data_IF_642362470325
#
_entry.id   IF_642362470325
#
_cell.length_a   1.000
_cell.length_b   1.000
_cell.length_c   1.000
_cell.angle_alpha   90.00
_cell.angle_beta   90.00
_cell.angle_gamma   90.00
#
_symmetry.space_group_name_H-M   'P 1'
#
loop_
_entity.id
_entity.type
_entity.pdbx_description
1 polymer ?
#
# COMPACT_ATOMS: atom_id res chain seq x y z
N UNK A 1 -4.69 13.85 -5.88
CA UNK A 1 -4.05 12.31 -5.71
C UNK A 1 -4.43 11.92 -4.70
N UNK A 2 -4.76 12.21 -3.27
CA UNK A 2 -4.66 11.00 -2.16
C UNK A 2 -6.51 10.93 -1.90
N UNK A 3 -7.12 11.94 -2.31
CA UNK A 3 -8.47 11.95 -2.00
C UNK A 3 -8.71 10.70 -3.36
N UNK A 4 -8.68 10.93 -4.53
CA UNK A 4 -8.65 10.22 -5.92
C UNK A 4 -8.36 8.13 -5.35
N UNK A 5 -7.06 8.49 -5.16
CA UNK A 5 -6.77 7.17 -4.53
C UNK A 5 -7.70 6.73 -3.85
N UNK A 6 -8.54 7.10 -2.40
CA UNK A 6 -8.85 6.54 -1.44
C UNK A 6 -10.69 6.28 -1.81
N UNK A 7 -11.04 6.85 -2.46
CA UNK A 7 -12.34 6.80 -3.50
C UNK A 7 -11.87 5.72 -4.34
N UNK A 8 -11.20 5.54 -5.06
CA UNK A 8 -10.87 4.49 -6.30
C UNK A 8 -10.95 3.01 -5.44
N UNK A 9 -9.86 2.83 -4.98
CA UNK A 9 -9.85 1.97 -3.71
C UNK A 9 -11.17 1.14 -2.61
N UNK A 10 -11.43 2.03 -2.37
CA UNK A 10 -13.04 2.25 -1.88
C UNK A 10 -14.11 1.23 -3.04
N UNK A 11 -14.07 2.17 -4.17
CA UNK A 11 -15.01 1.75 -5.12
C UNK A 11 -14.80 0.49 -5.35
N UNK A 12 -13.25 -0.06 -5.78
CA UNK A 12 -12.80 -1.42 -5.97
C UNK A 12 -13.12 -2.17 -4.66
N UNK A 13 -13.23 -2.15 -3.65
CA UNK A 13 -13.31 -2.94 -2.60
C UNK A 13 -14.63 -3.35 -2.35
N UNK A 14 -15.90 -2.46 -3.00
CA UNK A 14 -17.29 -2.03 -2.86
C UNK A 14 -17.82 -3.55 -3.85
N UNK A 15 -16.57 -3.52 -5.14
CA UNK A 15 -16.77 -4.16 -6.53
C UNK A 15 -16.14 -5.47 -6.30
N UNK A 16 -15.20 -5.72 -5.05
CA UNK A 16 -14.80 -7.04 -4.49
C UNK A 16 -15.58 -7.82 -4.19
N UNK A 17 -16.38 -6.70 -2.74
CA UNK A 17 -16.97 -7.32 -1.89
C UNK A 17 -18.49 -7.77 -2.69
N UNK A 18 -18.95 -7.35 -3.81
CA UNK A 18 -20.17 -7.31 -4.81
C UNK A 18 -20.01 -9.10 -5.09
N UNK A 19 -18.80 -9.48 -5.93
CA UNK A 19 -18.22 -10.40 -6.21
C UNK A 19 -18.36 -11.61 -5.57
N UNK A 20 -17.67 -11.02 -4.04
CA UNK A 20 -17.37 -11.93 -3.30
C UNK A 20 -18.74 -12.94 -2.58
N UNK A 21 -19.19 -11.93 -2.82
CA UNK A 21 -20.77 -12.49 -2.09
C UNK A 21 -21.81 -13.32 -3.29
N UNK A 22 -21.90 -12.47 -4.00
CA UNK A 22 -22.54 -13.30 -5.62
C UNK A 22 -21.58 -14.66 -5.58
N UNK A 23 -20.30 -14.76 -5.36
CA UNK A 23 -19.78 -16.32 -6.12
C UNK A 23 -19.80 -17.15 -4.89
N UNK A 24 -20.52 -16.69 -3.49
CA UNK A 24 -20.66 -17.79 -2.55
C UNK A 24 -19.06 -17.60 -1.85
N UNK A 25 -18.15 -17.04 -2.35
CA UNK A 25 -16.63 -17.14 -1.82
C UNK A 25 -16.59 -16.75 -0.05
N UNK A 26 -16.94 -15.59 -0.12
CA UNK A 26 -17.37 -15.41 1.06
C UNK A 26 -19.21 -14.96 1.76
N UNK A 27 -19.23 -15.57 2.73
CA UNK A 27 -20.47 -15.64 3.41
C UNK A 27 -20.43 -14.11 4.83
N UNK A 28 -21.05 -13.39 4.39
CA UNK A 28 -21.01 -12.20 5.40
C UNK A 28 -21.92 -12.50 6.84
N UNK A 29 -22.31 -12.76 7.96
CA UNK A 29 -23.10 -12.49 9.18
C UNK A 29 -23.00 -11.35 9.14
N UNK A 30 -24.48 -10.88 10.10
CA UNK A 30 -25.29 -9.10 9.79
C UNK A 30 -24.23 -8.32 10.30
N UNK A 31 -22.93 -8.68 11.30
CA UNK A 31 -21.89 -7.53 12.36
C UNK A 31 -21.05 -7.67 11.93
N UNK A 32 -20.56 -8.35 10.63
CA UNK A 32 -19.40 -8.38 9.27
C UNK A 32 -19.38 -7.82 8.39
N UNK A 33 -18.33 -7.36 8.27
CA UNK A 33 -17.79 -6.54 6.59
C UNK A 33 -16.69 -7.30 5.62
N UNK A 34 -16.65 -7.20 4.86
CA UNK A 34 -15.40 -7.84 3.58
C UNK A 34 -13.95 -8.05 4.47
N UNK A 35 -13.88 -6.98 5.21
CA UNK A 35 -12.54 -6.60 5.67
C UNK A 35 -12.30 -7.80 7.16
N UNK A 36 -13.47 -8.41 7.52
CA UNK A 36 -13.07 -9.39 9.11
C UNK A 36 -12.75 -10.70 8.50
N UNK A 37 -12.86 -10.80 6.64
CA UNK A 37 -12.73 -11.76 6.12
C UNK A 37 -11.26 -11.80 5.29
N UNK A 38 -10.70 -10.95 5.43
CA UNK A 38 -9.28 -10.74 4.94
C UNK A 38 -7.70 -10.31 5.87
N UNK A 39 -7.01 -12.03 6.08
CA UNK A 39 -6.47 -11.40 7.37
C UNK A 39 -5.29 -10.53 7.21
N UNK A 40 -5.06 -9.90 5.86
CA UNK A 40 -4.00 -9.50 5.46
C UNK A 40 -4.24 -8.08 4.69
N UNK A 41 -3.88 -6.93 4.60
CA UNK A 41 -3.57 -6.41 3.43
C UNK A 41 -2.80 -5.62 3.21
N UNK A 42 -2.60 -5.71 1.71
CA UNK A 42 -1.24 -5.26 1.17
C UNK A 42 -1.87 -3.98 -0.20
N UNK A 43 -1.27 -2.81 0.35
CA UNK A 43 -1.63 -1.71 -0.83
C UNK A 43 -0.91 -1.19 -1.82
N UNK A 44 -1.22 -0.77 -2.51
CA UNK A 44 -0.38 0.46 -3.87
C UNK A 44 -0.02 1.63 -2.39
N UNK A 45 1.66 1.63 -2.27
CA UNK A 45 1.97 2.96 -1.31
C UNK A 45 3.01 3.76 -2.14
N UNK A 46 1.90 5.17 -2.40
CA UNK A 46 3.27 5.87 -2.88
C UNK A 46 4.21 6.59 -1.84
N UNK A 47 3.30 6.35 -0.53
CA UNK A 47 4.45 6.08 0.49
C UNK A 47 4.07 5.74 1.91
N UNK A 48 4.81 4.83 2.77
CA UNK A 48 4.36 4.51 3.84
C UNK A 48 3.12 4.96 4.92
N UNK A 49 3.07 6.04 4.92
CA UNK A 49 1.78 6.37 5.86
C UNK A 49 0.53 6.32 4.74
N UNK A 50 0.39 6.29 3.34
CA UNK A 50 -0.78 6.12 2.79
C UNK A 50 -1.37 5.21 2.62
N UNK A 51 -0.92 3.51 3.11
CA UNK A 51 -1.26 2.68 3.98
C UNK A 51 -2.30 2.93 4.96
N UNK A 52 -1.71 3.58 6.11
CA UNK A 52 -2.79 4.18 7.43
C UNK A 52 -3.61 4.63 6.96
N UNK A 53 -3.70 6.09 5.82
CA UNK A 53 -5.14 6.47 5.50
C UNK A 53 -5.75 5.60 4.81
N UNK A 54 -5.47 4.74 4.02
CA UNK A 54 -6.54 4.33 3.17
C UNK A 54 -7.02 3.09 3.80
N UNK A 55 -6.28 2.12 4.91
CA UNK A 55 -7.12 1.63 6.11
C UNK A 55 -8.35 2.00 6.52
N UNK A 56 -8.03 3.79 7.42
CA UNK A 56 -8.85 3.96 8.42
C UNK A 56 -10.01 4.60 7.32
N UNK A 57 -9.90 5.37 5.96
CA UNK A 57 -11.16 5.48 5.12
C UNK A 57 -12.03 4.26 4.76
N UNK A 58 -11.32 3.19 4.61
CA UNK A 58 -11.73 1.48 4.32
C UNK A 58 -12.29 1.23 5.57
N UNK A 59 -12.07 1.12 6.80
CA UNK A 59 -12.81 0.81 7.80
C UNK A 59 -13.86 1.69 8.42
N UNK A 60 -13.66 2.73 8.04
CA UNK A 60 -14.92 3.77 7.88
C UNK A 60 -16.70 3.47 7.34
N UNK A 61 -15.92 3.39 6.50
CA UNK A 61 -16.67 2.82 4.84
C UNK A 61 -17.37 1.39 4.81
N UNK A 62 -16.98 0.77 6.01
CA UNK A 62 -17.18 -0.86 6.15
C UNK A 62 -17.61 -0.74 7.01
N UNK A 63 -17.51 -0.21 8.38
CA UNK A 63 -17.68 -0.48 9.86
C UNK A 63 -19.07 0.73 10.00
N UNK A 64 -19.43 1.92 9.24
CA UNK A 64 -20.67 2.52 9.93
C UNK A 64 -21.58 2.30 9.83
N UNK A 65 -21.84 0.69 9.40
CA UNK A 65 -23.01 0.26 9.40
C UNK A 65 -23.51 -1.02 9.76
N UNK A 66 -22.20 -1.47 11.35
CA UNK A 66 -22.30 -2.33 12.17
C UNK A 66 -22.25 -1.60 13.78
N UNK A 67 -22.75 -2.91 14.71
CA UNK A 67 -22.82 -2.19 15.74
C UNK A 67 -22.14 -1.36 16.63
N UNK A 68 -20.45 -1.94 16.11
CA UNK A 68 -19.14 -1.65 16.43
C UNK A 68 -18.67 0.08 16.20
N UNK A 69 -19.54 0.28 15.49
CA UNK A 69 -19.19 1.96 15.17
C UNK A 69 -20.15 2.51 15.90
N UNK A 70 -21.40 2.32 16.94
CA UNK A 70 -21.74 3.51 17.84
C UNK A 70 -20.71 3.33 19.03
N UNK A 71 -20.22 2.37 19.20
CA UNK A 71 -19.36 2.34 20.29
C UNK A 71 -18.28 3.39 20.12
N UNK A 72 -17.50 3.06 18.68
CA UNK A 72 -16.33 4.07 18.34
C UNK A 72 -16.89 5.54 18.43
N UNK A 73 -18.09 5.87 17.76
CA UNK A 73 -18.60 7.39 17.85
C UNK A 73 -18.15 8.05 19.08
N UNK A 74 -18.83 6.93 19.90
CA UNK A 74 -19.18 6.95 21.53
C UNK A 74 -17.80 7.48 22.53
N UNK A 75 -16.39 6.57 21.58
CA UNK A 75 -15.02 7.09 22.34
C UNK A 75 -14.58 8.05 21.95
N UNK A 76 -15.44 8.69 21.04
CA UNK A 76 -14.13 9.72 20.41
C UNK A 76 -15.19 11.01 20.29
N UNK A 77 -16.54 11.33 20.41
CA UNK A 77 -17.15 12.29 21.31
C UNK A 77 -17.50 13.41 19.97
N UNK A 78 -17.18 12.38 18.75
CA UNK A 78 -17.42 13.37 17.82
C UNK A 78 -18.25 12.79 16.92
N UNK A 79 -18.96 13.47 16.21
CA UNK A 79 -19.43 12.60 14.96
C UNK A 79 -19.13 12.69 13.83
N UNK A 80 -19.25 11.70 13.14
CA UNK A 80 -18.26 11.69 11.95
C UNK A 80 -19.10 13.15 10.47
N UNK A 81 -18.16 13.54 10.51
CA UNK A 81 -18.37 14.38 9.03
C UNK A 81 -19.26 14.19 7.70
N UNK A 82 -20.21 14.83 7.58
CA UNK A 82 -21.36 14.47 6.31
C UNK A 82 -20.32 15.18 5.60
N UNK A 83 -19.88 15.13 4.18
CA UNK A 83 -20.25 16.47 3.04
C UNK A 83 -21.65 16.70 2.40
N UNK A 84 -21.20 18.47 2.46
CA UNK A 84 -22.41 18.66 1.82
C UNK A 84 -23.39 18.87 0.96
N UNK A 85 -22.50 18.44 0.07
CA UNK A 85 -22.91 17.65 -1.68
C UNK A 85 -22.73 16.06 -1.24
N UNK A 86 -23.84 15.36 -0.83
CA UNK A 86 -23.27 13.98 -0.98
C UNK A 86 -23.30 13.26 -2.33
N UNK A 87 -23.49 13.92 -3.46
CA UNK A 87 -23.22 13.50 -5.11
C UNK A 87 -22.09 14.62 -5.48
N UNK A 88 -21.70 15.40 -5.02
CA UNK A 88 -20.14 16.19 -5.13
C UNK A 88 -19.51 15.33 -5.93
N UNK A 89 -18.48 16.53 -7.27
CA UNK A 89 -17.86 16.24 -7.58
C UNK A 89 -16.21 16.32 -5.99
N UNK A 90 -15.10 15.69 -6.50
CA UNK A 90 -13.48 16.01 -5.83
C UNK A 90 -13.88 16.89 -5.47
N UNK A 91 -13.66 18.21 -6.47
CA UNK A 91 -13.86 19.14 -6.37
C UNK A 91 -14.57 20.12 -5.49
N UNK A 92 -15.71 19.62 -5.04
CA UNK A 92 -16.58 20.21 -4.34
C UNK A 92 -16.34 19.68 -3.08
N UNK A 93 -15.77 19.02 -2.88
CA UNK A 93 -15.93 18.28 -1.87
C UNK A 93 -14.46 18.63 -0.92
N UNK A 94 -12.86 19.14 -2.44
CA UNK A 94 -11.89 19.79 -1.63
C UNK A 94 -12.58 21.25 -1.60
N UNK A 95 -13.46 22.18 -1.86
CA UNK A 95 -13.40 23.04 -1.71
C UNK A 95 -14.06 23.25 -0.30
N UNK A 96 -14.72 22.42 -0.06
CA UNK A 96 -15.18 22.56 1.64
C UNK A 96 -14.21 22.95 2.25
N UNK A 97 -13.64 23.66 2.75
CA UNK A 97 -12.65 24.06 3.99
C UNK A 97 -13.31 23.26 5.58
N UNK A 98 -14.06 23.88 5.91
CA UNK A 98 -14.94 23.43 7.00
C UNK A 98 -15.03 21.98 6.96
N UNK A 99 -15.19 21.06 6.04
CA UNK A 99 -15.93 19.64 6.11
C UNK A 99 -14.33 18.94 5.96
N UNK A 100 -13.42 19.10 5.59
CA UNK A 100 -11.99 19.05 5.11
C UNK A 100 -11.17 19.30 6.52
N UNK A 101 -11.02 20.12 7.21
CA UNK A 101 -10.88 19.97 8.82
C UNK A 101 -11.82 19.45 9.55
N UNK A 102 -12.58 19.02 9.79
CA UNK A 102 -13.53 18.66 10.84
C UNK A 102 -13.27 17.31 9.92
N UNK A 103 -12.96 16.43 9.19
CA UNK A 103 -12.93 14.72 8.34
C UNK A 103 -11.24 14.94 9.00
N UNK A 104 -10.26 15.86 8.77
CA UNK A 104 -8.90 15.21 9.06
C UNK A 104 -9.17 15.02 10.98
N UNK A 105 -10.03 15.84 11.50
CA UNK A 105 -9.75 15.58 13.26
C UNK A 105 -10.41 14.76 13.80
N UNK A 106 -11.59 14.31 13.07
CA UNK A 106 -12.06 12.72 13.10
C UNK A 106 -11.40 11.71 12.61
N UNK A 107 -10.73 11.82 11.39
CA UNK A 107 -9.82 10.47 11.02
C UNK A 107 -8.26 10.16 12.03
N UNK A 108 -7.77 11.18 12.46
CA UNK A 108 -7.10 11.28 13.74
C UNK A 108 -7.72 10.84 15.03
N UNK A 109 -8.49 11.33 15.22
CA UNK A 109 -9.04 10.68 17.03
C UNK A 109 -9.56 9.18 15.99
N UNK A 110 -10.50 8.57 15.11
CA UNK A 110 -10.45 7.56 15.00
C UNK A 110 -9.41 6.76 14.83
N UNK A 111 -7.97 7.02 14.19
CA UNK A 111 -7.10 6.26 14.05
C UNK A 111 -6.48 5.99 15.47
N UNK A 112 -6.64 6.82 16.65
CA UNK A 112 -6.37 6.39 17.83
C UNK A 112 -6.85 5.42 18.60
N UNK A 113 -8.41 5.20 17.76
CA UNK A 113 -8.99 3.94 18.84
C UNK A 113 -8.63 2.62 19.14
N UNK A 114 -8.61 1.87 19.57
CA UNK A 114 -8.33 0.69 19.85
C UNK A 114 -8.88 -0.62 19.04
N UNK A 115 -10.22 0.33 18.54
CA UNK A 115 -10.53 -1.17 16.96
C UNK A 115 -9.67 -0.77 16.05
N UNK A 116 -9.31 0.74 15.76
CA UNK A 116 -8.48 0.96 14.46
C UNK A 116 -7.04 0.43 14.74
N UNK A 117 -6.36 0.56 16.33
CA UNK A 117 -5.19 0.04 16.13
C UNK A 117 -5.15 -1.14 16.23
N UNK A 118 -6.25 -1.96 16.78
CA UNK A 118 -5.70 -3.62 16.67
C UNK A 118 -6.01 -3.95 14.90
N UNK A 119 -6.69 -3.51 14.27
CA UNK A 119 -7.22 -3.84 12.80
C UNK A 119 -5.62 -3.15 12.03
N UNK A 120 -5.33 -1.98 12.21
CA UNK A 120 -3.85 -1.58 11.97
C UNK A 120 -2.52 -2.83 11.77
N UNK A 121 -2.32 -2.90 13.14
CA UNK A 121 -1.53 -4.04 13.36
C UNK A 121 -1.64 -5.63 13.60
N UNK A 122 -3.22 -5.77 13.00
CA UNK A 122 -2.91 -7.61 12.83
C UNK A 122 -3.43 -7.79 10.94
N UNK A 123 -3.26 -6.49 10.72
CA UNK A 123 -3.80 -6.86 9.16
C UNK A 123 -2.94 -5.63 7.87
N UNK A 124 -2.02 -4.67 8.19
CA UNK A 124 -1.51 -3.93 7.70
C UNK A 124 -0.03 -3.71 7.92
N UNK A 125 0.44 -3.61 8.88
CA UNK A 125 1.79 -3.23 10.02
C UNK A 125 2.52 -4.06 9.59
N UNK A 126 2.53 -5.46 9.11
CA UNK A 126 3.71 -6.10 8.63
C UNK A 126 3.89 -5.66 7.09
N UNK A 127 3.04 -5.27 5.96
CA UNK A 127 3.49 -4.97 5.05
C UNK A 127 3.94 -3.57 4.54
N UNK A 128 3.63 -2.61 5.54
CA UNK A 128 4.72 -1.64 5.78
C UNK A 128 5.96 -1.50 5.86
N UNK A 129 6.30 -2.88 6.30
CA UNK A 129 7.91 -2.61 6.54
C UNK A 129 8.92 -1.96 5.87
N UNK A 130 8.73 -2.83 4.53
CA UNK A 130 9.63 -2.64 3.47
C UNK A 130 9.61 -1.27 2.62
N UNK A 131 8.09 -1.04 2.97
CA UNK A 131 8.31 0.31 2.14
C UNK A 131 8.84 1.24 2.82
N UNK A 132 9.15 1.64 3.83
CA UNK A 132 9.89 2.66 5.13
C UNK A 132 11.04 2.08 4.98
N UNK A 133 11.41 1.15 4.40
CA UNK A 133 12.74 0.94 3.85
C UNK A 133 13.27 1.37 2.96
N UNK A 134 12.36 0.97 1.63
CA UNK A 134 13.05 1.18 -0.09
C UNK A 134 11.96 2.53 -0.62
N UNK A 135 11.12 2.99 -0.34
CA UNK A 135 9.91 4.21 -0.23
C UNK A 135 9.12 3.28 -1.65
N UNK A 136 8.80 4.53 -2.75
CA UNK A 136 7.81 3.99 -3.42
C UNK A 136 8.54 3.08 -5.10
N UNK A 137 7.82 2.13 -5.17
CA UNK A 137 8.17 1.14 -6.24
C UNK A 137 7.62 1.25 -7.35
N UNK A 138 6.52 2.22 -7.45
CA UNK A 138 5.38 2.18 -8.09
C UNK A 138 4.61 1.14 -8.40
N UNK A 139 4.74 0.66 -9.69
CA UNK A 139 4.26 -0.93 -9.78
C UNK A 139 4.01 -1.87 -9.01
N UNK A 140 6.02 -2.14 -8.41
CA UNK A 140 6.08 -3.27 -7.68
C UNK A 140 5.93 -2.84 -6.19
N UNK A 141 4.84 -1.58 -5.62
CA UNK A 141 4.72 -0.82 -4.27
C UNK A 141 3.83 -2.39 -3.36
N UNK A 142 3.17 -2.74 -4.52
CA UNK A 142 1.92 -3.41 -3.87
C UNK A 142 2.74 -5.17 -3.54
N UNK A 143 3.38 -5.48 -4.27
CA UNK A 143 3.86 -6.55 -4.14
C UNK A 143 5.13 -6.93 -3.32
N UNK A 144 5.70 -5.70 -3.24
CA UNK A 144 6.64 -5.34 -2.02
C UNK A 144 5.84 -5.09 -0.91
N UNK A 145 5.01 -4.69 -0.59
CA UNK A 145 4.06 -4.80 0.78
C UNK A 145 3.55 -6.31 0.84
N UNK A 146 3.18 -7.05 -0.01
CA UNK A 146 2.88 -8.34 -0.36
C UNK A 146 4.19 -9.45 0.52
N UNK A 147 5.31 -9.24 -0.16
CA UNK A 147 6.71 -10.10 0.55
C UNK A 147 6.92 -9.66 1.98
N UNK A 148 7.05 -7.92 2.45
CA UNK A 148 6.87 -7.76 3.51
C UNK A 148 6.10 -8.26 4.40
N UNK A 149 4.49 -8.12 3.94
CA UNK A 149 3.51 -9.26 4.96
C UNK A 149 4.24 -10.66 5.39
N UNK A 150 4.69 -10.97 4.03
CA UNK A 150 5.19 -13.00 4.26
C UNK A 150 5.88 -13.15 5.43
N UNK A 151 7.39 -12.25 4.86
CA UNK A 151 8.31 -12.70 5.73
C UNK A 151 8.17 -12.22 7.29
N UNK A 152 7.74 -10.78 7.53
CA UNK A 152 7.65 -10.18 8.57
C UNK A 152 6.45 -10.66 9.24
N UNK A 153 5.32 -11.79 9.21
CA UNK A 153 4.42 -12.34 9.65
C UNK A 153 4.75 -13.89 10.10
N UNK A 154 5.61 -14.44 9.44
CA UNK A 154 6.76 -15.56 9.51
C UNK A 154 7.92 -15.62 10.42
N UNK A 155 7.84 -14.72 10.43
CA UNK A 155 9.49 -13.73 11.36
C UNK A 155 8.69 -13.90 12.97
N UNK A 156 7.42 -13.58 13.02
CA UNK A 156 6.75 -13.59 14.10
C UNK A 156 6.14 -14.92 14.78
N UNK A 157 6.51 -16.24 13.64
CA UNK A 157 6.03 -17.25 14.27
C UNK A 157 4.56 -17.51 13.76
N UNK A 158 3.87 -16.75 12.94
CA UNK A 158 2.46 -16.65 12.42
C UNK A 158 2.60 -17.98 11.44
N UNK A 159 1.47 -18.57 11.16
CA UNK A 159 1.44 -19.68 10.68
C UNK A 159 0.25 -19.40 9.65
N UNK A 160 0.49 -18.89 8.51
CA UNK A 160 -0.01 -18.04 7.12
C UNK A 160 -0.77 -18.95 5.95
N UNK A 161 -0.84 -20.17 6.46
CA UNK A 161 -1.56 -21.40 5.64
C UNK A 161 -2.85 -21.10 5.91
N UNK A 162 -3.16 -20.68 4.70
CA UNK A 162 -5.04 -20.75 4.54
C UNK A 162 -6.07 -19.25 4.79
N UNK A 163 -4.59 -18.35 5.17
CA UNK A 163 -4.70 -16.49 5.35
C UNK A 163 -5.32 -16.37 3.93
N UNK A 164 -6.38 -15.37 4.09
CA UNK A 164 -6.66 -14.93 2.75
C UNK A 164 -6.00 -13.09 2.71
N UNK A 165 -5.32 -12.63 1.91
CA UNK A 165 -4.39 -11.69 1.43
C UNK A 165 -5.32 -11.59 0.34
N UNK A 166 -5.18 -9.55 0.90
CA UNK A 166 -6.04 -8.42 0.45
C UNK A 166 -4.97 -8.11 -0.64
N UNK A 167 -5.54 -7.59 -2.16
CA UNK A 167 -4.00 -6.59 -2.52
C UNK A 167 -5.45 -5.51 -3.18
N UNK A 168 -5.02 -4.48 -2.73
CA UNK A 168 -5.39 -2.94 -3.26
C UNK A 168 -4.53 -2.02 -4.25
N UNK A 169 -4.59 -2.69 -5.46
CA UNK A 169 -4.13 -2.19 -6.52
C UNK A 169 -4.58 -0.97 -6.91
N UNK A 170 -3.54 0.31 -6.99
CA UNK A 170 -3.92 1.20 -7.98
C UNK A 170 -3.25 2.20 -8.74
N UNK A 171 -2.85 2.50 -9.48
CA UNK A 171 -2.50 3.38 -10.68
C UNK A 171 -3.06 5.13 -11.04
N UNK A 172 -2.33 5.70 -11.10
CA UNK A 172 -2.80 7.33 -11.77
C UNK A 172 -3.60 7.56 -12.90
N UNK A 173 -4.35 7.79 -12.83
CA UNK A 173 -5.47 8.09 -14.30
C UNK A 173 -6.89 8.15 -14.16
N UNK A 174 -7.84 7.19 -13.32
CA UNK A 174 -7.24 6.41 -12.34
C UNK A 174 -7.96 4.90 -12.22
N UNK A 175 -6.71 4.04 -12.15
CA UNK A 175 -7.52 2.88 -12.28
C UNK A 175 -7.17 1.89 -10.44
N UNK A 176 -7.98 1.15 -9.83
CA UNK A 176 -8.03 0.29 -9.01
C UNK A 176 -8.28 -0.79 -8.83
N UNK A 177 -7.96 -2.03 -8.49
CA UNK A 177 -8.19 -3.02 -8.28
C UNK A 177 -8.51 -3.97 -6.99
N UNK A 178 -9.35 -4.72 -6.61
CA UNK A 178 -8.76 -4.98 -5.20
C UNK A 178 -9.19 -6.56 -5.58
N UNK A 179 -7.81 -7.07 -5.19
CA UNK A 179 -8.54 -9.02 -5.53
C UNK A 179 -8.08 -9.85 -4.08
N UNK A 180 -8.39 -11.01 -3.98
CA UNK A 180 -7.38 -11.64 -3.17
C UNK A 180 -7.16 -13.25 -3.29
N UNK A 181 -5.93 -13.71 -2.48
CA UNK A 181 -5.37 -14.83 -3.06
C UNK A 181 -5.52 -15.50 -1.51
N UNK A 182 -5.86 -17.37 -1.03
CA UNK A 182 -5.13 -17.79 -0.06
C UNK A 182 -4.07 -18.43 -0.08
N UNK A 183 -3.33 -18.51 0.88
CA UNK A 183 -2.38 -18.97 0.93
C UNK A 183 -1.64 -20.20 1.36
N UNK A 184 -1.27 -21.10 0.06
CA UNK A 184 -1.05 -22.49 0.26
C UNK A 184 -0.03 -23.01 1.47
N UNK A 185 0.14 -24.05 1.34
CA UNK A 185 0.78 -24.71 2.49
C UNK A 185 2.21 -24.65 2.07
N UNK A 186 2.75 -24.85 1.18
CA UNK A 186 3.95 -24.79 0.14
C UNK A 186 4.89 -23.50 0.58
N UNK A 187 3.69 -22.06 1.03
CA UNK A 187 4.61 -20.56 1.12
C UNK A 187 5.73 -21.04 2.20
N UNK A 188 5.93 -21.82 3.16
CA UNK A 188 6.92 -21.73 4.03
C UNK A 188 8.09 -22.00 3.20
N UNK A 189 8.17 -22.88 2.10
CA UNK A 189 9.34 -23.46 1.37
C UNK A 189 9.53 -22.11 0.82
N UNK A 190 9.06 -20.88 0.86
CA UNK A 190 9.99 -19.84 -0.03
C UNK A 190 9.95 -18.33 1.14
N UNK A 191 9.15 -18.71 2.04
CA UNK A 191 9.52 -17.03 3.25
C UNK A 191 10.53 -18.04 4.08
N UNK A 192 10.64 -19.13 4.73
CA UNK A 192 11.90 -19.44 5.48
C UNK A 192 13.65 -18.59 4.83
N UNK A 193 13.47 -18.69 3.48
CA UNK A 193 14.52 -18.22 3.05
C UNK A 193 15.12 -16.54 2.75
N UNK A 194 13.31 -15.95 2.93
CA UNK A 194 13.83 -14.09 2.86
C UNK A 194 14.03 -13.57 3.86
N UNK A 195 14.59 -12.32 2.99
CA UNK A 195 16.01 -12.13 4.37
C UNK A 195 15.93 -10.51 3.63
N UNK A 196 14.71 -9.53 3.34
CA UNK A 196 14.70 -8.40 2.81
C UNK A 196 15.93 -7.76 3.31
N UNK A 197 16.74 -7.13 4.56
CA UNK A 197 17.47 -6.73 5.29
C UNK A 197 18.62 -7.29 4.52
N UNK A 198 19.02 -8.56 4.87
CA UNK A 198 20.23 -9.13 3.83
C UNK A 198 19.83 -9.19 2.13
N UNK A 199 19.02 -9.00 1.73
CA UNK A 199 18.96 -8.73 0.44
C UNK A 199 19.29 -7.60 -0.09
N UNK A 200 18.99 -6.60 0.76
CA UNK A 200 18.88 -5.17 0.25
C UNK A 200 20.58 -4.86 0.07
N UNK A 201 21.33 -5.64 1.50
CA UNK A 201 22.79 -5.95 1.23
C UNK A 201 23.46 -4.10 2.14
N UNK A 202 24.96 -4.05 2.03
CA UNK A 202 25.31 -2.85 2.33
C UNK A 202 24.94 -1.40 1.57
N UNK A 203 23.75 -0.60 1.60
CA UNK A 203 23.52 0.51 0.88
C UNK A 203 24.50 1.63 1.38
N UNK A 204 24.77 2.76 0.66
CA UNK A 204 25.22 3.62 1.21
C UNK A 204 25.06 4.89 1.07
N UNK A 205 24.81 5.39 2.19
CA UNK A 205 23.60 7.11 2.35
C UNK A 205 24.60 7.70 1.32
N UNK A 206 23.78 8.69 0.27
CA UNK A 206 24.12 9.58 -0.17
C UNK A 206 24.30 10.85 0.91
N UNK A 207 25.00 11.81 -0.10
CA UNK A 207 24.45 13.36 0.76
C UNK A 207 23.56 14.30 -0.37
N UNK A 208 22.87 14.97 0.24
CA UNK A 208 21.96 15.76 -0.56
C UNK A 208 22.31 16.03 -1.74
N UNK A 209 23.32 16.75 -1.99
CA UNK A 209 24.34 17.36 -3.29
C UNK A 209 24.38 15.88 -4.30
N UNK A 210 24.79 14.81 -3.35
CA UNK A 210 24.72 13.74 -4.83
C UNK A 210 23.65 12.88 -5.46
N UNK A 211 22.46 12.72 -4.08
CA UNK A 211 21.50 12.67 -4.94
C UNK A 211 20.81 13.44 -5.81
N UNK A 212 21.00 14.71 -5.60
CA UNK A 212 20.66 16.06 -6.64
C UNK A 212 20.99 16.13 -7.75
N UNK A 213 22.70 15.37 -7.78
CA UNK A 213 23.45 15.17 -9.18
C UNK A 213 22.68 14.17 -9.72
N UNK A 214 22.17 12.88 -8.79
CA UNK A 214 21.67 11.62 -9.64
C UNK A 214 20.65 11.58 -10.25
N UNK A 215 19.26 12.62 -9.28
CA UNK A 215 18.32 13.13 -9.77
C UNK A 215 18.33 14.19 -10.91
N UNK A 216 19.01 14.44 -11.36
CA UNK A 216 19.09 15.62 -12.48
C UNK A 216 19.83 15.39 -13.61
N UNK A 217 20.55 13.79 -13.76
CA UNK A 217 21.23 13.15 -15.01
C UNK A 217 22.28 13.75 -14.91
N UNK A 218 23.17 14.83 -13.90
CA UNK A 218 24.51 15.20 -13.68
C UNK A 218 25.51 14.46 -14.03
N UNK A 219 25.05 12.97 -13.29
CA UNK A 219 26.63 12.02 -14.01
C UNK A 219 26.04 11.08 -14.50
N UNK A 220 27.28 10.65 -15.94
CA UNK A 220 26.91 9.87 -17.17
C UNK A 220 27.61 8.72 -16.22
N UNK A 221 27.32 8.07 -17.04
CA UNK A 221 27.50 6.29 -16.82
C UNK A 221 29.04 5.79 -16.08
N UNK A 222 29.61 6.92 -16.48
CA UNK A 222 30.96 6.44 -16.07
C UNK A 222 31.05 6.85 -14.66
N UNK A 223 30.45 7.70 -14.05
CA UNK A 223 30.82 8.46 -12.95
C UNK A 223 29.67 8.18 -11.72
N UNK A 224 29.87 6.87 -11.57
CA UNK A 224 29.04 5.72 -10.28
C UNK A 224 29.81 6.20 -9.06
N UNK A 225 29.02 6.33 -8.09
CA UNK A 225 29.13 5.96 -6.69
C UNK A 225 29.99 4.87 -6.18
N UNK A 226 29.42 3.82 -6.25
CA UNK A 226 29.78 2.30 -6.67
C UNK A 226 30.34 1.85 -7.08
N UNK A 227 31.55 0.86 -7.58
CA UNK A 227 31.25 -0.22 -8.37
C UNK A 227 29.89 -1.46 -8.59
N UNK A 228 29.69 -1.67 -9.64
CA UNK A 228 28.80 -2.76 -9.90
C UNK A 228 28.90 -4.42 -9.18
N UNK A 229 28.70 -4.97 -8.65
CA UNK A 229 28.63 -6.55 -8.17
C UNK A 229 27.32 -6.81 -8.49
N UNK A 230 27.59 -8.18 -8.64
CA UNK A 230 26.55 -8.63 -9.16
C UNK A 230 25.13 -8.29 -9.85
N UNK A 231 25.59 -7.43 -10.55
CA UNK A 231 24.21 -6.64 -11.32
C UNK A 231 24.31 -6.49 -13.04
N UNK A 232 23.05 -6.22 -13.22
CA UNK A 232 22.71 -5.42 -14.42
C UNK A 232 23.79 -4.17 -14.98
N UNK A 233 24.45 -3.45 -15.37
CA UNK A 233 24.53 -2.24 -16.09
C UNK A 233 24.21 -1.56 -16.91
N UNK A 234 23.76 -0.33 -17.25
CA UNK A 234 23.37 0.57 -18.42
C UNK A 234 25.26 1.14 -18.72
N UNK A 235 25.68 0.77 -19.71
CA UNK A 235 26.99 1.09 -20.58
C UNK A 235 27.10 1.44 -21.73
N UNK A 236 26.10 1.76 -22.48
CA UNK A 236 25.84 2.71 -23.91
C UNK A 236 24.67 3.39 -23.87
N UNK A 237 24.14 4.09 -24.35
CA UNK A 237 22.52 4.71 -25.05
C UNK A 237 23.36 5.43 -25.98
N UNK A 238 22.46 4.82 -27.59
CA UNK A 238 23.19 4.93 -28.45
C UNK A 238 22.58 6.51 -29.16
N UNK A 239 23.43 7.11 -29.52
CA UNK A 239 22.79 8.53 -30.43
C UNK A 239 22.78 9.04 -31.63
N UNK A 240 23.71 7.94 -32.31
CA UNK A 240 23.46 8.38 -33.73
C UNK A 240 22.21 8.43 -34.32
N UNK A 241 22.09 8.80 -35.97
CA UNK A 241 20.49 8.83 -36.14
C UNK A 241 19.68 7.50 -36.71
N UNK A 242 20.09 6.27 -37.04
CA UNK A 242 19.77 4.97 -37.39
C UNK A 242 19.42 4.44 -36.20
N UNK A 243 19.80 4.28 -34.77
CA UNK A 243 19.98 3.94 -33.66
C UNK A 243 19.45 4.52 -32.44
N UNK A 244 19.13 5.66 -32.42
CA UNK A 244 18.37 6.86 -31.18
C UNK A 244 17.94 6.16 -30.22
N UNK A 245 18.45 5.79 -28.80
CA UNK A 245 17.56 5.30 -28.06
C UNK A 245 18.03 4.27 -27.77
N UNK A 246 18.75 3.26 -28.98
CA UNK A 246 19.31 2.33 -28.37
C UNK A 246 20.07 1.97 -26.78
N UNK A 247 19.69 0.98 -26.07
CA UNK A 247 20.04 0.56 -24.76
C UNK A 247 20.96 -0.51 -24.86
N UNK A 248 22.79 -0.48 -24.25
CA UNK A 248 23.46 -1.83 -24.03
C UNK A 248 23.70 -1.93 -22.74
N UNK A 249 23.44 -3.15 -22.29
CA UNK A 249 23.48 -3.36 -20.71
C UNK A 249 24.75 -4.62 -20.64
N UNK A 250 25.03 -4.85 -19.01
CA UNK A 250 26.24 -5.78 -19.46
C UNK A 250 25.88 -6.42 -17.54
N UNK A 251 26.21 -7.58 -17.70
CA UNK A 251 25.96 -8.25 -16.63
C UNK A 251 27.52 -7.93 -15.48
N UNK A 252 27.95 -7.37 -14.59
CA UNK A 252 29.39 -7.38 -13.79
C UNK A 252 28.92 -8.41 -12.49
N UNK A 253 30.15 -9.57 -12.50
CA UNK A 253 30.10 -10.46 -11.65
C UNK A 253 30.83 -9.90 -9.84
#
# INVERSE_FOLDING_TARGET
SNLLYLIQVKNALSDYKRKAKNTGLIKLNEDETILDHIDYLNMHLPYSNMGKKALAYLARHEWRTLPRWNKIIKEIEMEEPIPKDPRGTIESVLADAEFMAKDHQFTKLFTNTPEYLELYESKLASSLIASKMIGNLYTASLYLGFRSSLEFEYQKGVDLKGKRIGFCSYGSGASAMIFSGVIQPEYEQVVKDMNLEAELGPRTKLTLKEYEEMHENKRGIEKNIRSAKKEFILVDVNTSLESRGERHYTFVE
#
